data_IF_325712420841
#
_entry.id   IF_325712420841
#
_cell.length_a   1.000
_cell.length_b   1.000
_cell.length_c   1.000
_cell.angle_alpha   90.00
_cell.angle_beta   90.00
_cell.angle_gamma   90.00
#
_symmetry.space_group_name_H-M   'P 1'
#
loop_
_entity.id
_entity.type
_entity.pdbx_description
1 polymer ?
#
# COMPACT_ATOMS: atom_id res chain seq x y z
N UNK A 1 7.48 4.32 -8.30
CA UNK A 1 7.88 4.92 -9.25
C UNK A 1 7.48 4.55 -10.15
N UNK A 2 7.10 5.31 -10.73
CA UNK A 2 6.59 5.86 -12.25
C UNK A 2 7.16 4.90 -13.54
N UNK A 3 6.49 4.02 -13.93
CA UNK A 3 6.90 3.20 -15.68
C UNK A 3 7.58 4.47 -16.27
N UNK A 4 8.78 4.33 -16.91
CA UNK A 4 9.60 5.38 -17.60
C UNK A 4 8.70 5.88 -19.04
N UNK A 5 8.44 7.00 -19.17
CA UNK A 5 8.03 7.67 -20.19
C UNK A 5 8.97 8.55 -21.43
N UNK A 6 10.03 8.90 -21.07
CA UNK A 6 11.29 9.60 -21.00
C UNK A 6 12.58 8.11 -21.36
N UNK A 7 13.57 8.79 -22.08
CA UNK A 7 14.93 7.65 -22.57
C UNK A 7 15.87 8.78 -21.17
N UNK A 8 15.76 9.69 -20.76
CA UNK A 8 16.42 10.05 -18.91
C UNK A 8 15.81 9.46 -17.90
N UNK A 9 14.85 9.07 -17.94
CA UNK A 9 14.41 7.77 -16.58
C UNK A 9 14.72 6.45 -16.73
N UNK A 10 14.82 5.86 -18.04
CA UNK A 10 15.93 4.85 -18.59
C UNK A 10 17.15 5.01 -18.01
N UNK A 11 18.20 5.95 -18.18
CA UNK A 11 19.01 6.07 -17.77
C UNK A 11 19.07 6.59 -16.20
N UNK A 12 18.11 6.74 -15.72
CA UNK A 12 18.03 6.64 -14.12
C UNK A 12 17.69 5.21 -13.69
N UNK A 13 17.20 4.87 -14.43
CA UNK A 13 16.80 3.02 -14.28
C UNK A 13 18.22 2.09 -14.73
N UNK A 14 19.08 2.99 -15.03
CA UNK A 14 20.59 1.90 -15.77
C UNK A 14 19.87 0.78 -17.13
N UNK A 15 18.94 1.39 -17.40
CA UNK A 15 18.65 0.52 -18.71
C UNK A 15 18.94 1.14 -20.34
N UNK A 16 19.59 0.51 -20.81
CA UNK A 16 20.16 0.97 -22.50
C UNK A 16 18.75 0.28 -23.68
N UNK A 17 18.15 -0.61 -22.55
CA UNK A 17 16.53 -1.06 -23.55
C UNK A 17 15.76 -0.87 -22.92
N UNK A 18 14.19 -1.33 -23.27
CA UNK A 18 13.31 -1.76 -22.47
C UNK A 18 12.71 -3.05 -23.95
N UNK A 19 12.20 -3.93 -22.89
CA UNK A 19 11.37 -5.58 -23.58
C UNK A 19 9.82 -5.03 -24.22
N UNK A 20 9.25 -4.44 -23.99
CA UNK A 20 8.21 -3.99 -23.74
C UNK A 20 7.99 -2.17 -23.97
N UNK A 21 7.15 -2.16 -25.26
CA UNK A 21 6.54 -0.48 -25.46
C UNK A 21 5.01 -0.28 -25.52
N UNK A 22 4.60 0.24 -24.43
CA UNK A 22 3.16 0.47 -24.49
C UNK A 22 2.36 1.64 -25.19
N UNK A 23 1.99 1.71 -26.23
CA UNK A 23 1.35 3.05 -27.02
C UNK A 23 0.36 3.53 -26.76
N UNK A 24 -0.46 4.54 -26.31
CA UNK A 24 -1.79 4.81 -25.89
C UNK A 24 -2.01 6.49 -26.24
N UNK A 25 -3.25 6.32 -27.14
CA UNK A 25 -3.68 7.95 -27.56
C UNK A 25 -4.11 8.39 -25.83
N UNK A 26 -4.04 7.92 -24.97
CA UNK A 26 -4.90 8.61 -24.02
C UNK A 26 -3.41 9.52 -23.21
N UNK A 27 -4.15 10.60 -22.35
CA UNK A 27 -2.77 10.63 -20.92
C UNK A 27 -2.44 9.56 -20.14
N UNK A 28 -1.08 9.31 -19.73
CA UNK A 28 -0.73 8.49 -18.66
C UNK A 28 -0.81 9.15 -17.30
N UNK A 29 -1.45 8.40 -16.78
CA UNK A 29 -1.50 8.53 -15.04
C UNK A 29 -0.88 7.18 -14.63
N UNK A 30 0.04 6.85 -13.74
CA UNK A 30 0.08 5.53 -12.93
C UNK A 30 -1.11 5.73 -11.50
N UNK A 31 -1.83 5.22 -12.48
CA UNK A 31 -2.95 4.92 -11.49
C UNK A 31 -3.94 3.68 -11.30
N UNK A 32 -4.80 3.15 -10.53
CA UNK A 32 -4.93 1.43 -11.18
C UNK A 32 -6.86 1.95 -11.69
N UNK A 33 -6.87 3.27 -11.85
CA UNK A 33 -8.26 3.25 -12.69
C UNK A 33 -7.82 3.38 -14.43
N UNK A 34 -6.32 3.40 -14.69
CA UNK A 34 -5.92 3.32 -15.73
C UNK A 34 -5.28 2.09 -16.55
N UNK A 35 -5.87 1.84 -17.88
CA UNK A 35 -5.85 0.34 -18.30
C UNK A 35 -4.13 0.04 -18.58
N UNK A 36 -3.50 1.27 -19.01
CA UNK A 36 -2.20 1.35 -19.48
C UNK A 36 -1.20 1.30 -17.99
N UNK A 37 -1.33 1.51 -17.28
CA UNK A 37 -0.69 1.59 -16.00
C UNK A 37 -1.03 0.43 -15.09
N UNK A 38 -1.82 -0.10 -14.98
CA UNK A 38 -2.27 -1.55 -14.59
C UNK A 38 -1.60 -2.73 -15.47
N UNK A 39 -1.60 -2.77 -16.76
CA UNK A 39 -1.31 -3.56 -17.62
C UNK A 39 0.26 -3.59 -17.92
N UNK A 40 0.95 -2.30 -17.71
CA UNK A 40 2.14 -2.33 -17.37
C UNK A 40 3.05 -2.58 -16.30
N UNK A 41 1.92 -2.43 -15.08
CA UNK A 41 2.74 -2.79 -13.79
C UNK A 41 2.52 -4.76 -13.87
N UNK A 42 1.45 -4.77 -14.50
CA UNK A 42 1.46 -6.41 -14.51
C UNK A 42 2.46 -7.06 -15.22
N UNK A 43 3.13 -6.54 -16.52
CA UNK A 43 4.29 -6.91 -17.16
C UNK A 43 5.33 -6.45 -16.62
N UNK A 44 5.34 -5.42 -15.29
CA UNK A 44 7.20 -5.11 -14.58
C UNK A 44 6.66 -6.32 -13.49
N UNK A 45 5.57 -6.75 -13.04
CA UNK A 45 5.83 -7.44 -12.42
C UNK A 45 6.51 -9.02 -12.73
N UNK A 46 6.03 -9.03 -13.96
CA UNK A 46 6.57 -10.35 -14.56
C UNK A 46 8.28 -10.14 -15.12
N UNK A 47 8.36 -9.16 -14.51
CA UNK A 47 10.31 -9.30 -14.59
C UNK A 47 10.74 -8.50 -15.49
N UNK A 48 9.48 -8.13 -17.07
CA UNK A 48 10.18 -7.17 -17.98
C UNK A 48 10.41 -6.07 -17.52
N UNK A 49 11.29 -5.35 -18.50
CA UNK A 49 11.45 -3.71 -18.53
C UNK A 49 10.37 -3.22 -19.87
N UNK A 50 9.30 -2.25 -18.94
CA UNK A 50 8.38 -2.00 -19.95
C UNK A 50 8.72 0.08 -19.72
N UNK A 51 8.13 0.37 -21.12
CA UNK A 51 7.98 1.54 -20.85
C UNK A 51 6.89 2.37 -21.72
N UNK A 52 6.27 3.23 -21.29
CA UNK A 52 4.89 3.98 -21.90
C UNK A 52 5.22 5.40 -22.61
N UNK A 53 4.68 5.21 -24.01
CA UNK A 53 4.38 6.25 -24.69
C UNK A 53 3.02 6.89 -24.94
N UNK A 54 2.41 7.78 -24.26
CA UNK A 54 1.47 8.49 -24.16
C UNK A 54 1.39 9.58 -25.48
N UNK A 55 0.03 9.74 -25.85
CA UNK A 55 -0.10 10.80 -27.29
C UNK A 55 0.92 11.00 -27.90
N UNK A 56 1.31 10.09 -28.65
CA UNK A 56 2.47 9.81 -29.80
C UNK A 56 1.64 11.39 -30.79
N UNK A 57 2.87 12.29 -31.34
CA UNK A 57 1.91 13.53 -32.40
C UNK A 57 1.79 12.40 -33.35
N UNK A 58 0.28 12.06 -33.71
CA UNK A 58 0.17 11.37 -34.62
C UNK A 58 -0.27 12.69 -36.25
N UNK A 59 -0.18 13.72 -35.83
CA UNK A 59 -0.51 15.03 -37.10
C UNK A 59 0.52 14.71 -37.75
N UNK A 60 1.98 14.79 -37.33
CA UNK A 60 3.23 14.86 -38.66
C UNK A 60 4.12 13.83 -38.64
N UNK A 61 3.66 12.65 -39.94
CA UNK A 61 4.40 11.52 -40.02
C UNK A 61 5.94 11.68 -40.61
N UNK A 62 6.24 13.20 -40.59
CA UNK A 62 7.77 13.50 -41.20
C UNK A 62 9.02 13.41 -40.03
N UNK A 63 7.98 13.71 -38.43
CA UNK A 63 9.12 13.62 -37.60
C UNK A 63 9.32 11.88 -37.18
N UNK A 64 8.15 10.68 -37.12
CA UNK A 64 8.07 9.35 -37.35
C UNK A 64 9.30 9.04 -38.52
N UNK A 65 9.63 9.49 -39.53
CA UNK A 65 10.06 9.04 -40.85
C UNK A 65 11.32 9.69 -40.31
N UNK A 66 12.11 10.83 -39.94
CA UNK A 66 13.30 11.28 -39.37
C UNK A 66 14.37 10.04 -38.38
N UNK A 67 13.01 10.05 -37.32
CA UNK A 67 13.00 9.06 -36.22
C UNK A 67 13.61 7.80 -37.05
N UNK A 68 12.93 6.87 -37.79
CA UNK A 68 13.19 5.84 -38.53
C UNK A 68 14.48 6.04 -39.35
N UNK A 69 14.77 6.82 -39.62
CA UNK A 69 15.83 7.04 -40.62
C UNK A 69 16.90 7.17 -40.00
N UNK A 70 17.15 7.91 -38.73
CA UNK A 70 18.43 7.43 -37.08
C UNK A 70 17.94 6.08 -36.98
N UNK A 71 17.07 5.48 -36.48
CA UNK A 71 17.41 4.22 -36.25
C UNK A 71 17.68 3.23 -37.37
N UNK A 72 17.52 3.29 -38.43
CA UNK A 72 18.15 2.82 -40.00
C UNK A 72 19.18 2.82 -39.73
N UNK A 73 19.69 4.04 -39.43
CA UNK A 73 20.96 4.30 -39.61
C UNK A 73 22.22 3.48 -38.33
N UNK A 74 21.52 3.39 -37.30
CA UNK A 74 21.71 2.75 -36.08
C UNK A 74 21.93 1.05 -36.42
N UNK A 75 21.15 1.01 -36.90
CA UNK A 75 20.83 -0.27 -37.41
C UNK A 75 21.67 -0.86 -38.07
N UNK A 76 22.32 -0.38 -39.28
CA UNK A 76 22.81 -0.50 -40.44
C UNK A 76 24.29 -0.67 -39.29
N UNK A 77 25.23 0.32 -38.39
CA UNK A 77 25.84 0.25 -38.19
C UNK A 77 26.17 -1.13 -37.20
N UNK A 78 25.26 -1.32 -36.52
CA UNK A 78 24.79 -2.79 -35.65
C UNK A 78 25.15 -4.05 -36.88
N UNK A 79 24.39 -4.08 -37.60
CA UNK A 79 24.41 -5.05 -38.96
C UNK A 79 26.17 -5.32 -39.48
N UNK A 80 26.81 -4.29 -39.49
CA UNK A 80 28.09 -4.05 -39.85
C UNK A 80 29.21 -4.67 -38.84
N UNK A 81 28.66 -4.81 -37.48
CA UNK A 81 29.77 -5.55 -36.41
C UNK A 81 29.04 -6.93 -36.57
N UNK A 82 27.66 -7.23 -36.77
CA UNK A 82 27.12 -8.87 -37.10
C UNK A 82 27.99 -9.52 -38.40
N UNK A 83 28.08 -8.68 -39.24
CA UNK A 83 29.05 -8.96 -40.26
C UNK A 83 30.32 -9.27 -40.51
N UNK A 84 31.19 -8.48 -39.69
CA UNK A 84 31.93 -8.74 -39.06
C UNK A 84 32.61 -10.12 -37.91
N UNK A 85 31.53 -10.26 -37.05
CA UNK A 85 31.34 -11.01 -36.37
C UNK A 85 30.92 -12.54 -37.29
N UNK A 86 30.90 -12.91 -38.17
CA UNK A 86 29.90 -13.80 -39.35
C UNK A 86 31.25 -13.80 -39.62
N UNK A 87 32.15 -12.84 -40.41
CA UNK A 87 33.12 -12.84 -40.97
C UNK A 87 34.46 -14.20 -39.60
N UNK A 88 34.24 -13.27 -38.80
CA UNK A 88 35.23 -14.11 -37.51
C UNK A 88 34.59 -15.82 -37.34
N UNK A 89 33.69 -16.18 -37.92
CA UNK A 89 32.80 -17.59 -37.11
C UNK A 89 33.28 -18.14 -38.93
N UNK A 90 33.87 -17.54 -40.17
CA UNK A 90 34.42 -18.29 -41.38
C UNK A 90 36.04 -18.72 -40.74
N UNK A 91 36.44 -17.65 -40.27
CA UNK A 91 37.49 -17.70 -39.67
C UNK A 91 37.90 -18.45 -38.64
N UNK A 92 36.88 -18.66 -37.69
CA UNK A 92 36.66 -19.81 -36.85
C UNK A 92 36.63 -21.11 -37.21
N UNK A 93 35.28 -21.73 -38.32
CA UNK A 93 35.39 -22.87 -39.11
C UNK A 93 37.07 -23.27 -39.14
N UNK A 94 37.85 -22.76 -40.28
CA UNK A 94 39.07 -22.53 -40.56
C UNK A 94 40.00 -23.02 -39.80
N UNK A 95 39.92 -22.47 -38.42
CA UNK A 95 40.77 -22.60 -37.33
C UNK A 95 39.99 -24.11 -36.94
N UNK A 96 39.07 -24.87 -36.91
CA UNK A 96 38.43 -25.75 -36.58
C UNK A 96 38.84 -26.71 -37.34
N UNK A 97 38.99 -26.67 -38.37
CA UNK A 97 39.29 -27.63 -39.64
C UNK A 97 40.77 -27.90 -39.13
N UNK A 98 41.28 -27.01 -38.83
CA UNK A 98 43.18 -27.29 -38.20
C UNK A 98 43.39 -27.53 -36.60
N UNK A 99 42.22 -28.00 -35.67
CA UNK A 99 42.42 -28.29 -34.10
C UNK A 99 42.34 -30.09 -34.31
N UNK A 100 43.78 -30.25 -33.54
CA UNK A 100 43.90 -31.42 -33.20
C UNK A 100 42.75 -32.09 -32.64
N UNK A 101 42.08 -33.37 -33.08
CA UNK A 101 40.61 -34.23 -32.23
C UNK A 101 41.55 -34.17 -30.79
N UNK A 102 42.15 -33.88 -29.71
CA UNK A 102 42.50 -33.53 -28.60
C UNK A 102 41.41 -32.32 -28.45
N UNK A 103 41.99 -31.07 -28.35
CA UNK A 103 40.86 -30.14 -28.54
C UNK A 103 39.99 -30.16 -28.60
N UNK A 104 39.32 -30.90 -29.36
CA UNK A 104 37.78 -30.41 -29.67
C UNK A 104 37.43 -31.79 -28.77
N UNK A 105 37.95 -32.81 -28.27
CA UNK A 105 37.56 -33.50 -26.94
C UNK A 105 37.46 -32.76 -25.64
N UNK A 106 38.37 -31.90 -25.80
CA UNK A 106 38.73 -31.44 -24.03
C UNK A 106 37.85 -30.39 -24.50
N UNK A 107 37.56 -29.61 -25.30
CA UNK A 107 36.13 -28.27 -25.68
C UNK A 107 34.64 -29.51 -25.18
N UNK A 108 34.24 -30.58 -25.67
CA UNK A 108 33.28 -30.94 -25.55
C UNK A 108 33.25 -31.67 -23.99
N UNK A 109 34.33 -32.29 -23.20
CA UNK A 109 34.70 -32.56 -21.96
C UNK A 109 34.24 -31.06 -20.68
N UNK A 110 34.76 -29.76 -21.46
CA UNK A 110 34.40 -28.64 -20.69
C UNK A 110 32.93 -28.39 -20.74
N UNK A 111 32.28 -28.52 -21.98
CA UNK A 111 30.78 -28.13 -21.92
C UNK A 111 30.15 -29.16 -21.45
N UNK A 112 30.56 -30.37 -21.32
CA UNK A 112 29.62 -31.27 -20.50
C UNK A 112 29.63 -31.03 -18.81
N UNK A 113 31.23 -30.74 -18.43
CA UNK A 113 31.02 -30.12 -17.23
C UNK A 113 29.85 -29.01 -16.86
N UNK A 114 30.14 -27.73 -18.32
CA UNK A 114 29.11 -26.82 -18.25
C UNK A 114 27.61 -27.04 -18.06
N UNK A 115 26.86 -28.00 -18.64
CA UNK A 115 25.69 -28.38 -19.27
C UNK A 115 25.21 -29.19 -17.44
N UNK A 116 26.39 -29.91 -16.53
CA UNK A 116 26.33 -30.25 -15.49
C UNK A 116 25.92 -29.16 -14.17
N UNK A 117 26.60 -28.10 -14.39
CA UNK A 117 26.13 -26.82 -13.58
C UNK A 117 24.95 -26.06 -14.23
N UNK A 118 24.33 -26.17 -15.09
CA UNK A 118 22.95 -25.55 -15.71
C UNK A 118 21.97 -26.82 -15.00
N UNK A 119 22.44 -28.31 -15.27
CA UNK A 119 21.47 -28.75 -14.07
C UNK A 119 21.22 -28.26 -12.66
N UNK A 120 22.83 -28.70 -12.48
CA UNK A 120 22.71 -27.92 -10.89
C UNK A 120 21.60 -27.09 -10.32
N UNK A 121 21.70 -25.22 -11.27
CA UNK A 121 20.95 -24.03 -11.56
C UNK A 121 20.21 -24.24 -11.56
N UNK A 122 19.40 -25.35 -11.89
CA UNK A 122 17.68 -25.64 -12.67
C UNK A 122 17.45 -26.07 -11.23
N UNK A 123 17.96 -27.02 -10.64
CA UNK A 123 17.48 -27.93 -9.49
C UNK A 123 17.78 -26.79 -8.31
N UNK A 124 18.29 -25.80 -8.38
CA UNK A 124 18.81 -24.45 -6.99
C UNK A 124 17.32 -23.65 -7.38
N UNK A 125 16.87 -23.17 -8.36
CA UNK A 125 16.05 -22.05 -9.22
C UNK A 125 14.61 -23.31 -8.32
N UNK A 126 14.46 -24.30 -8.69
CA UNK A 126 13.56 -24.94 -8.07
C UNK A 126 13.34 -24.96 -7.25
N UNK A 127 14.24 -24.88 -6.48
CA UNK A 127 14.45 -25.07 -4.52
C UNK A 127 13.55 -23.64 -3.86
N UNK A 128 14.28 -22.88 -4.70
CA UNK A 128 13.97 -21.57 -4.46
C UNK A 128 12.09 -21.21 -4.83
N UNK A 129 11.32 -21.18 -5.95
CA UNK A 129 10.65 -21.26 -6.27
C UNK A 129 9.90 -22.36 -5.40
N UNK A 130 10.34 -22.91 -4.82
CA UNK A 130 9.12 -23.64 -3.69
C UNK A 130 9.00 -22.81 -2.14
N UNK A 131 10.31 -22.51 -2.26
CA UNK A 131 10.64 -21.51 -0.75
C UNK A 131 9.65 -20.58 -1.08
N UNK A 132 9.46 -19.53 -2.36
CA UNK A 132 9.15 -18.75 -2.21
C UNK A 132 7.37 -19.08 -2.47
N UNK A 133 6.83 -19.87 -2.85
CA UNK A 133 5.45 -20.12 -2.49
C UNK A 133 5.69 -20.85 -1.15
N UNK A 134 6.32 -20.67 -0.50
CA UNK A 134 5.57 -20.89 1.39
C UNK A 134 5.73 -19.83 1.77
N UNK A 135 6.45 -18.79 1.33
CA UNK A 135 6.45 -17.49 1.67
C UNK A 135 5.51 -16.95 1.32
N UNK A 136 4.96 -17.25 0.48
CA UNK A 136 3.68 -16.53 -0.14
C UNK A 136 2.69 -16.78 0.92
N UNK A 137 2.14 -18.02 0.87
CA UNK A 137 1.33 -18.72 1.70
C UNK A 137 1.58 -18.18 3.18
N UNK A 138 2.15 -18.21 3.99
CA UNK A 138 2.91 -17.51 4.86
C UNK A 138 2.37 -16.04 5.41
N UNK A 139 2.29 -14.74 4.42
CA UNK A 139 1.87 -13.78 4.24
C UNK A 139 0.87 -13.90 4.01
N UNK A 140 0.11 -14.43 3.10
CA UNK A 140 -1.24 -14.70 2.93
C UNK A 140 -1.97 -15.00 4.24
N UNK A 141 -1.48 -15.81 5.32
CA UNK A 141 -1.82 -16.48 6.51
C UNK A 141 -2.11 -14.83 7.09
N UNK A 142 -0.87 -14.76 7.74
CA UNK A 142 -0.43 -13.41 8.54
C UNK A 142 -1.26 -11.93 8.00
N UNK A 143 -1.17 -11.95 6.65
CA UNK A 143 -2.83 -10.81 6.01
C UNK A 143 -4.01 -11.42 6.83
N UNK A 144 -4.51 -12.29 6.66
CA UNK A 144 -5.77 -13.09 7.29
C UNK A 144 -5.80 -12.58 8.59
N UNK A 145 -4.93 -12.90 9.70
CA UNK A 145 -4.52 -12.56 11.01
C UNK A 145 -4.77 -11.05 11.08
N UNK A 146 -4.30 -10.36 10.88
CA UNK A 146 -4.06 -8.75 10.43
C UNK A 146 -5.46 -8.37 10.27
N UNK A 147 -5.69 -8.57 9.14
CA UNK A 147 -7.43 -8.22 9.02
C UNK A 147 -8.50 -8.49 10.18
N UNK A 148 -8.42 -9.62 10.49
CA UNK A 148 -9.42 -9.91 12.18
C UNK A 148 -8.74 -9.20 12.88
N UNK A 149 -7.73 -9.09 13.20
CA UNK A 149 -7.17 -7.86 14.78
C UNK A 149 -7.85 -6.35 14.68
N UNK A 150 -7.37 -6.14 12.73
CA UNK A 150 -8.07 -4.57 12.55
C UNK A 150 -9.45 -4.56 12.69
N UNK A 151 -10.49 -5.19 12.68
CA UNK A 151 -11.70 -5.07 13.19
C UNK A 151 -11.85 -5.29 14.37
N UNK A 152 -10.86 -6.11 15.47
CA UNK A 152 -11.40 -5.86 16.51
C UNK A 152 -10.56 -4.21 17.10
N UNK A 153 -9.87 -3.96 16.75
CA UNK A 153 -9.85 -2.34 16.74
C UNK A 153 -10.41 -1.57 17.22
N UNK A 154 -11.58 -1.66 15.64
CA UNK A 154 -12.29 -0.68 15.21
C UNK A 154 -13.46 -1.13 16.43
N UNK A 155 -13.87 -2.36 16.28
CA UNK A 155 -14.55 -2.69 17.93
C UNK A 155 -14.17 -1.53 18.90
N UNK A 156 -13.01 -2.17 19.91
CA UNK A 156 -12.20 -0.80 20.56
C UNK A 156 -12.58 0.66 20.32
N UNK A 157 -12.87 1.08 19.53
CA UNK A 157 -12.79 2.53 18.97
C UNK A 157 -14.58 2.82 19.24
N UNK A 158 -15.46 1.79 18.89
CA UNK A 158 -16.65 2.08 19.37
C UNK A 158 -17.22 2.39 20.43
N UNK A 159 -16.36 1.32 21.48
CA UNK A 159 -16.17 0.95 22.77
C UNK A 159 -16.12 1.82 23.54
N UNK A 160 -14.84 2.92 23.49
CA UNK A 160 -14.42 4.16 23.91
C UNK A 160 -15.20 5.30 23.34
N UNK A 161 -15.68 5.35 22.84
CA UNK A 161 -16.76 6.32 22.21
C UNK A 161 -17.93 6.38 22.84
N UNK A 162 -18.68 4.76 23.40
CA UNK A 162 -19.33 4.19 24.02
C UNK A 162 -19.27 4.85 25.58
N UNK A 163 -17.95 5.07 26.21
CA UNK A 163 -17.50 4.40 27.66
C UNK A 163 -17.29 6.00 27.39
N UNK A 164 -16.87 7.17 26.32
CA UNK A 164 -16.81 8.97 26.96
C UNK A 164 -18.19 9.03 26.75
N UNK A 165 -19.65 8.59 26.21
CA UNK A 165 -20.66 9.26 26.14
C UNK A 165 -21.21 9.17 27.52
N UNK A 166 -20.71 7.44 28.29
CA UNK A 166 -21.29 7.58 29.62
C UNK A 166 -20.65 8.48 30.33
N UNK A 167 -19.89 8.68 30.33
CA UNK A 167 -19.30 9.47 31.51
C UNK A 167 -19.18 10.87 31.26
N UNK A 168 -19.84 11.59 30.01
CA UNK A 168 -20.62 12.62 29.81
C UNK A 168 -21.81 12.58 30.22
N UNK A 169 -22.64 11.69 30.18
CA UNK A 169 -23.75 11.18 30.98
C UNK A 169 -24.04 11.03 32.16
N UNK A 170 -22.91 10.66 33.22
CA UNK A 170 -22.40 9.93 34.21
C UNK A 170 -22.43 11.83 35.25
N UNK A 171 -21.60 12.53 34.27
CA UNK A 171 -21.03 13.96 34.85
C UNK A 171 -22.34 14.89 34.83
N UNK A 172 -22.98 14.32 33.84
CA UNK A 172 -24.44 15.82 34.03
C UNK A 172 -25.20 15.09 34.88
N UNK A 173 -25.82 13.61 35.27
CA UNK A 173 -26.43 13.19 36.68
C UNK A 173 -26.32 13.42 37.84
N UNK A 174 -24.60 13.48 37.92
CA UNK A 174 -23.79 13.94 39.04
C UNK A 174 -24.13 15.73 39.42
N UNK A 175 -23.90 16.53 38.34
CA UNK A 175 -24.82 17.43 38.25
C UNK A 175 -26.34 18.02 38.91
N UNK A 176 -26.99 16.92 38.05
CA UNK A 176 -28.56 17.10 38.35
C UNK A 176 -28.34 16.34 39.79
N UNK A 177 -27.85 15.69 40.10
CA UNK A 177 -27.96 14.95 41.84
C UNK A 177 -27.63 16.31 43.07
N UNK A 178 -26.05 17.04 42.35
CA UNK A 178 -26.65 18.25 43.51
C UNK A 178 -27.31 18.98 43.32
N UNK A 179 -28.03 19.44 42.05
CA UNK A 179 -28.90 20.71 42.17
C UNK A 179 -30.02 19.99 43.10
N UNK A 180 -30.67 18.67 42.70
CA UNK A 180 -31.43 18.14 43.39
C UNK A 180 -31.57 17.97 45.17
N UNK A 181 -30.14 17.43 45.43
CA UNK A 181 -30.44 17.59 46.96
C UNK A 181 -30.13 19.20 47.23
N UNK A 182 -29.51 19.72 46.63
CA UNK A 182 -29.89 21.90 46.94
C UNK A 182 -30.89 21.70 47.49
N UNK A 183 -32.00 21.25 46.58
CA UNK A 183 -33.56 21.60 46.17
C UNK A 183 -34.04 21.15 47.76
N UNK A 184 -33.51 19.83 48.01
CA UNK A 184 -34.21 19.29 49.14
C UNK A 184 -33.59 19.44 50.51
N UNK A 185 -32.20 20.48 50.66
CA UNK A 185 -32.17 20.99 51.70
C UNK A 185 -32.69 22.20 51.86
N UNK A 186 -33.14 22.91 51.05
CA UNK A 186 -33.89 24.24 50.85
C UNK A 186 -35.15 23.95 51.33
N UNK A 187 -35.92 22.68 50.60
CA UNK A 187 -37.34 22.43 51.16
C UNK A 187 -37.39 21.94 52.97
N UNK A 188 -36.60 20.93 52.90
CA UNK A 188 -36.38 21.18 54.79
C UNK A 188 -35.94 22.07 55.58
N UNK A 189 -35.22 22.77 54.93
CA UNK A 189 -35.59 24.65 55.82
C UNK A 189 -36.67 24.91 55.95
N UNK A 190 -36.90 25.16 55.14
CA UNK A 190 -38.57 26.07 54.86
C UNK A 190 -39.33 25.27 55.84
N UNK A 191 -39.73 23.74 55.49
CA UNK A 191 -40.63 23.02 56.75
C UNK A 191 -40.23 23.21 57.95
N UNK A 192 -39.12 23.33 58.13
CA UNK A 192 -38.70 23.67 59.30
C UNK A 192 -38.85 25.06 59.94
N UNK A 193 -38.64 26.00 58.99
CA UNK A 193 -39.06 27.22 59.71
C UNK A 193 -40.72 27.11 59.90
N UNK A 194 -41.60 26.84 58.70
CA UNK A 194 -43.01 26.47 58.86
C UNK A 194 -43.53 25.99 59.99
N UNK A 195 -42.93 24.35 60.52
CA UNK A 195 -43.13 24.29 62.16
C UNK A 195 -42.89 25.09 63.12
N UNK A 196 -41.58 25.75 62.86
CA UNK A 196 -41.45 26.78 64.60
C UNK A 196 -42.42 27.90 64.15
N UNK A 197 -42.77 28.35 63.30
CA UNK A 197 -43.84 29.38 62.80
C UNK A 197 -45.26 29.09 63.69
N UNK A 198 -45.83 27.75 63.52
CA UNK A 198 -47.06 26.78 63.86
C UNK A 198 -46.83 27.03 65.43
N UNK A 199 -45.71 26.72 65.67
CA UNK A 199 -45.86 25.88 67.01
C UNK A 199 -45.71 27.60 68.01
N UNK A 200 -44.92 28.67 67.20
CA UNK A 200 -44.96 30.26 68.10
C UNK A 200 -46.80 30.39 67.74
N UNK A 201 -47.04 30.50 66.62
CA UNK A 201 -48.36 30.82 66.55
C UNK A 201 -49.72 30.01 67.83
N UNK A 202 -49.22 28.72 67.38
CA UNK A 202 -50.00 28.24 68.59
C UNK A 202 -50.15 28.37 69.99
N UNK A 203 -48.51 28.72 70.06
CA UNK A 203 -48.60 28.99 71.84
C UNK A 203 -49.10 30.36 72.40
N UNK A 204 -48.44 31.67 71.29
CA UNK A 204 -49.28 32.88 71.48
C UNK A 204 -50.95 32.86 71.80
N UNK A 205 -51.74 31.79 70.57
CA UNK A 205 -52.90 31.81 71.01
C UNK A 205 -53.37 31.18 72.16
N UNK A 206 -52.57 30.08 72.84
CA UNK A 206 -53.15 29.89 73.99
C UNK A 206 -52.62 30.39 75.19
N UNK A 207 -51.63 31.04 75.22
CA UNK A 207 -51.40 32.49 76.61
C UNK A 207 -52.58 33.38 76.39
N UNK A 208 -52.45 34.02 74.83
CA UNK A 208 -53.94 35.07 74.86
C UNK A 208 -55.42 34.09 75.26
N UNK A 209 -55.48 33.22 75.01
CA UNK A 209 -56.66 32.72 75.60
C UNK A 209 -56.80 32.68 77.11
N UNK A 210 -55.75 31.91 77.64
CA UNK A 210 -55.83 32.24 79.24
C UNK A 210 -55.88 33.53 79.64
N UNK A 211 -55.01 34.52 79.32
CA UNK A 211 -54.95 36.24 80.00
C UNK A 211 -56.85 36.41 79.47
N UNK A 212 -57.08 36.02 78.58
CA UNK A 212 -58.45 36.66 78.58
C UNK A 212 -59.80 35.73 79.45
N UNK A 213 -59.36 34.37 80.30
CA UNK A 213 -59.89 33.73 81.08
C UNK A 213 -59.51 33.98 82.45
N UNK A 214 -59.01 34.93 82.69
CA UNK A 214 -58.32 35.42 83.78
C UNK A 214 -58.35 37.03 84.25
N UNK A 215 -59.27 37.49 83.28
CA UNK A 215 -60.13 39.03 83.28
C UNK A 215 -61.45 38.90 83.11
#
# INVERSE_FOLDING_TARGET
MFIPITQQELKQRGWDSVDVVLITGDAYVDHPSFAMAVIGRVIEDAGFKVAIIAQPNWKDVNEFKSQLLNEIEVLKARLKVIEEVVGQGQDFLQRLDALDALTIINTFSNLEVLSNRFDQLEARFKKLEDNLSQVVLEQRYILNELVVSQNSVKKFDSLEQKVSQLEASNSANNEDMKKLSAQVESLNSQVMTMRTITYVSLLISIVAGILVLLK
#
